data_IF_981889362301
#
_entry.id   IF_981889362301
#
_cell.length_a   1.000
_cell.length_b   1.000
_cell.length_c   1.000
_cell.angle_alpha   90.00
_cell.angle_beta   90.00
_cell.angle_gamma   90.00
#
_symmetry.space_group_name_H-M   'P 1'
#
loop_
_entity.id
_entity.type
_entity.pdbx_description
1 polymer ?
#
# COMPACT_ATOMS: atom_id res chain seq x y z
N UNK A 1 18.08 45.67 3.28
CA UNK A 1 18.15 44.60 1.95
C UNK A 1 17.63 42.92 1.97
N UNK A 2 18.94 42.49 2.73
CA UNK A 2 19.12 40.85 2.98
C UNK A 2 17.72 40.53 3.61
N UNK A 3 17.10 40.85 4.86
CA UNK A 3 15.81 40.29 5.50
C UNK A 3 14.99 40.02 4.89
N UNK A 4 14.65 41.31 3.64
CA UNK A 4 13.13 41.49 2.73
C UNK A 4 12.99 40.15 2.12
N UNK A 5 14.89 40.19 1.22
CA UNK A 5 15.15 38.89 0.24
C UNK A 5 14.55 37.66 1.09
N UNK A 6 15.27 37.36 2.02
CA UNK A 6 15.43 35.69 3.14
C UNK A 6 13.56 35.59 3.46
N UNK A 7 13.10 36.94 3.61
CA UNK A 7 11.21 36.61 3.63
C UNK A 7 10.75 36.49 2.86
N UNK A 8 11.29 36.60 1.48
CA UNK A 8 10.49 36.55 0.38
C UNK A 8 10.62 34.89 -0.06
N UNK A 9 11.95 34.68 0.36
CA UNK A 9 12.71 33.12 0.02
C UNK A 9 11.69 32.46 0.83
N UNK A 10 11.25 32.23 2.42
CA UNK A 10 10.68 31.86 3.34
C UNK A 10 9.46 31.81 2.94
N UNK A 11 8.75 32.65 2.17
CA UNK A 11 7.77 33.24 2.14
C UNK A 11 7.29 31.84 0.58
N UNK A 12 8.15 32.00 -0.88
CA UNK A 12 7.99 31.07 -1.76
C UNK A 12 8.48 29.84 -1.73
N UNK A 13 9.00 29.45 -0.60
CA UNK A 13 9.19 28.17 0.09
C UNK A 13 8.14 27.45 0.69
N UNK A 14 7.34 28.07 1.60
CA UNK A 14 6.27 27.80 2.01
C UNK A 14 4.65 27.56 1.35
N UNK A 15 4.80 28.18 -0.07
CA UNK A 15 4.07 28.64 -0.68
C UNK A 15 4.25 27.44 -1.62
N UNK A 16 5.57 26.85 -2.15
CA UNK A 16 5.72 25.91 -3.16
C UNK A 16 5.40 24.29 -2.22
N UNK A 17 6.09 24.50 -0.68
CA UNK A 17 5.41 23.39 0.18
C UNK A 17 3.97 22.68 0.32
N UNK A 18 3.26 24.01 0.42
CA UNK A 18 1.70 24.10 0.92
C UNK A 18 1.15 23.31 0.17
N UNK A 19 1.53 23.44 -1.69
CA UNK A 19 1.13 23.31 -2.76
C UNK A 19 1.78 21.32 -3.28
N UNK A 20 2.94 21.19 -3.46
CA UNK A 20 3.60 20.41 -3.41
C UNK A 20 3.43 18.99 -2.56
N UNK A 21 4.01 18.98 -1.43
CA UNK A 21 3.99 18.03 -0.58
C UNK A 21 2.09 17.48 -0.68
N UNK A 22 1.29 18.41 -0.47
CA UNK A 22 0.05 17.25 -0.72
C UNK A 22 -0.45 16.65 -1.87
N UNK A 23 -0.05 17.63 -3.06
CA UNK A 23 0.26 16.96 -4.73
C UNK A 23 0.83 15.55 -4.22
N UNK A 24 2.22 15.29 -3.85
CA UNK A 24 2.72 13.96 -3.70
C UNK A 24 2.12 13.20 -2.96
N UNK A 25 1.53 13.04 -1.69
CA UNK A 25 0.81 12.29 -1.04
C UNK A 25 -0.41 11.95 -1.67
N UNK A 26 -0.85 12.88 -2.01
CA UNK A 26 -2.57 12.65 -3.21
C UNK A 26 -1.85 11.01 -4.19
N UNK A 27 -0.82 11.84 -4.76
CA UNK A 27 -0.45 10.70 -5.89
C UNK A 27 0.23 9.23 -5.56
N UNK A 28 0.68 9.38 -3.62
CA UNK A 28 1.40 8.01 -3.46
C UNK A 28 0.01 7.47 -2.86
N UNK A 29 -1.36 8.09 -2.14
CA UNK A 29 -2.24 7.64 -2.02
C UNK A 29 -2.97 6.59 -3.40
N UNK A 30 -3.38 7.41 -4.40
CA UNK A 30 -3.25 7.03 -5.37
C UNK A 30 -2.93 5.13 -5.79
N UNK A 31 -1.25 5.22 -5.79
CA UNK A 31 -0.56 4.00 -5.91
C UNK A 31 -0.99 3.17 -4.95
N UNK A 32 -0.88 3.58 -3.56
CA UNK A 32 -1.42 2.60 -2.96
C UNK A 32 -3.00 1.58 -2.96
N UNK A 33 -3.57 2.27 -3.28
CA UNK A 33 -4.79 2.34 -3.55
C UNK A 33 -4.95 1.29 -4.83
N UNK A 34 -4.69 0.95 -6.27
CA UNK A 34 -4.12 0.76 -7.18
C UNK A 34 -3.94 -0.86 -6.80
N UNK A 35 -2.27 -0.60 -5.88
CA UNK A 35 -1.87 -2.22 -5.75
C UNK A 35 -2.53 -2.65 -4.88
N UNK A 36 -3.47 -1.86 -3.66
CA UNK A 36 -4.43 -2.95 -2.89
C UNK A 36 -5.57 -3.64 -3.54
N UNK A 37 -6.05 -2.70 -4.63
CA UNK A 37 -7.40 -3.51 -5.91
C UNK A 37 -6.72 -4.37 -6.52
N UNK A 38 -5.03 -4.28 -6.88
CA UNK A 38 -4.66 -5.40 -7.66
C UNK A 38 -4.59 -6.67 -6.62
N UNK A 39 -4.18 -6.29 -5.57
CA UNK A 39 -3.91 -7.64 -4.48
C UNK A 39 -5.07 -8.34 -3.97
N UNK A 40 -5.95 -7.14 -4.10
CA UNK A 40 -7.71 -7.95 -3.64
C UNK A 40 -8.11 -9.01 -5.09
N UNK A 41 -7.84 -8.54 -6.18
CA UNK A 41 -8.15 -9.07 -7.41
C UNK A 41 -7.81 -9.96 -7.55
N UNK A 42 -6.52 -10.44 -7.03
CA UNK A 42 -5.95 -11.51 -7.10
C UNK A 42 -6.31 -12.61 -6.18
N UNK A 43 -6.57 -12.15 -4.89
CA UNK A 43 -7.38 -13.56 -4.31
C UNK A 43 -8.71 -13.67 -4.21
N UNK A 44 -9.43 -12.70 -5.44
CA UNK A 44 -10.51 -13.18 -5.38
C UNK A 44 -10.90 -14.35 -5.70
N UNK A 45 -10.19 -15.21 -6.86
CA UNK A 45 -10.60 -16.58 -7.23
C UNK A 45 -10.53 -17.22 -5.86
N UNK A 46 -9.35 -17.43 -5.18
CA UNK A 46 -9.75 -18.20 -3.78
C UNK A 46 -10.47 -17.77 -2.89
N UNK A 47 -10.84 -16.25 -2.83
CA UNK A 47 -12.18 -16.28 -1.93
C UNK A 47 -13.40 -16.60 -2.41
N UNK A 48 -13.49 -16.65 -3.96
CA UNK A 48 -14.74 -17.33 -4.59
C UNK A 48 -14.66 -19.04 -4.00
N UNK A 49 -13.50 -19.40 -3.92
CA UNK A 49 -13.59 -20.45 -3.71
C UNK A 49 -13.76 -21.09 -2.60
N UNK A 50 -13.01 -20.35 -1.42
CA UNK A 50 -13.41 -20.42 -0.05
C UNK A 50 -15.18 -20.20 0.34
N UNK A 51 -15.11 -19.38 -0.50
CA UNK A 51 -16.66 -19.10 -0.13
C UNK A 51 -17.83 -20.29 -0.76
N UNK A 52 -17.42 -21.18 -1.53
CA UNK A 52 -17.83 -21.89 -1.88
C UNK A 52 -17.85 -23.11 -1.17
N UNK A 53 -16.66 -23.78 -0.60
CA UNK A 53 -16.09 -24.70 0.13
C UNK A 53 -16.06 -24.88 1.88
N UNK A 54 -15.68 -23.41 1.91
CA UNK A 54 -15.05 -23.04 3.22
C UNK A 54 -16.01 -21.81 4.18
N UNK A 55 -17.40 -21.87 3.90
CA UNK A 55 -17.97 -20.84 4.17
C UNK A 55 -17.56 -19.55 4.13
N UNK A 56 -16.69 -18.85 2.98
CA UNK A 56 -15.87 -17.82 3.01
C UNK A 56 -14.58 -17.34 3.76
N UNK A 57 -14.09 -18.49 4.21
CA UNK A 57 -12.62 -18.46 5.34
C UNK A 57 -12.13 -18.76 4.00
N UNK A 58 -10.67 -18.52 3.52
CA UNK A 58 -9.73 -18.00 3.39
C UNK A 58 -8.76 -18.75 4.15
N UNK A 59 -8.57 -18.51 4.78
CA UNK A 59 -7.87 -18.77 6.38
C UNK A 59 -8.12 -20.73 6.51
N UNK A 60 -9.73 -21.48 6.44
CA UNK A 60 -9.98 -22.52 6.13
C UNK A 60 -9.44 -23.52 4.73
N UNK A 61 -9.36 -22.56 3.70
CA UNK A 61 -9.24 -23.11 2.59
C UNK A 61 -7.34 -22.96 2.76
N UNK A 62 -6.58 -22.12 3.16
CA UNK A 62 -5.23 -22.53 3.37
C UNK A 62 -4.70 -23.57 4.13
N UNK A 63 -5.32 -23.69 5.06
CA UNK A 63 -5.31 -24.48 5.98
C UNK A 63 -5.34 -26.02 5.93
N UNK A 64 -6.84 -26.49 4.90
CA UNK A 64 -7.08 -27.44 4.00
C UNK A 64 -5.90 -27.92 3.29
N UNK A 65 -5.50 -26.93 2.45
CA UNK A 65 -4.07 -27.37 1.39
C UNK A 65 -3.10 -27.88 2.11
N UNK A 66 -2.52 -27.13 3.04
CA UNK A 66 -1.57 -27.02 3.84
C UNK A 66 -2.24 -28.60 4.80
N UNK A 67 -2.90 -29.40 5.02
CA UNK A 67 -2.94 -30.71 5.90
C UNK A 67 -3.25 -31.80 5.03
N UNK A 68 -2.78 -31.47 3.49
CA UNK A 68 -3.14 -32.16 1.96
C UNK A 68 -1.87 -33.10 1.88
N UNK A 69 -2.27 -33.91 1.66
CA UNK A 69 -0.45 -35.08 1.46
C UNK A 69 0.25 -34.34 -0.05
N UNK A 70 -0.85 -33.99 -0.77
CA UNK A 70 0.13 -33.26 -2.06
C UNK A 70 0.92 -32.15 -2.29
N UNK A 71 2.07 -32.29 -1.97
CA UNK A 71 3.63 -31.34 -2.07
C UNK A 71 2.33 -29.90 -2.97
N UNK A 72 1.61 -29.91 -4.15
CA UNK A 72 0.99 -28.96 -4.82
C UNK A 72 0.31 -28.79 -4.18
N UNK A 73 -0.39 -28.89 -3.32
CA UNK A 73 -1.21 -28.28 -2.55
C UNK A 73 -1.01 -27.61 -0.81
N UNK A 74 0.49 -27.74 -0.62
CA UNK A 74 0.96 -27.69 0.40
C UNK A 74 1.99 -26.24 -0.37
N UNK A 75 2.20 -26.15 -1.44
CA UNK A 75 3.30 -25.24 -1.77
C UNK A 75 2.08 -24.04 -2.33
N UNK A 76 1.20 -24.58 -2.69
CA UNK A 76 -0.34 -23.23 -2.87
C UNK A 76 -0.61 -22.44 -2.05
N UNK A 77 -0.73 -23.50 -0.46
CA UNK A 77 -1.03 -22.74 0.55
C UNK A 77 -0.10 -21.75 0.95
N UNK A 78 1.27 -22.10 0.62
CA UNK A 78 1.83 -20.95 1.02
C UNK A 78 1.74 -19.87 0.21
N UNK A 79 1.59 -19.81 -0.60
CA UNK A 79 0.95 -18.57 -2.15
C UNK A 79 0.29 -18.26 -1.67
N UNK A 80 -0.88 -18.92 -1.52
CA UNK A 80 -2.21 -17.75 -0.88
C UNK A 80 -1.70 -17.09 0.12
N UNK A 81 -1.67 -17.88 1.31
CA UNK A 81 -1.07 -17.34 2.51
C UNK A 81 0.04 -15.76 2.38
N UNK A 82 0.82 -15.74 1.35
CA UNK A 82 1.64 -14.67 1.49
C UNK A 82 1.26 -13.72 0.42
N UNK A 83 -0.01 -13.83 -0.52
CA UNK A 83 -0.79 -13.20 -1.44
C UNK A 83 -2.22 -12.29 -0.01
N UNK A 84 -3.00 -13.37 0.56
CA UNK A 84 -3.16 -12.91 1.79
C UNK A 84 -2.73 -12.29 2.77
N UNK A 85 -1.24 -12.21 3.20
CA UNK A 85 -0.25 -11.29 4.39
C UNK A 85 -0.41 -9.88 3.17
N UNK A 86 -0.17 -9.96 2.45
CA UNK A 86 0.57 -9.12 1.27
C UNK A 86 -0.67 -8.08 1.59
N UNK A 87 -2.20 -8.74 0.87
CA UNK A 87 -3.36 -7.57 0.99
C UNK A 87 -3.66 -7.08 2.06
N UNK A 88 -3.57 -7.67 3.41
CA UNK A 88 -3.66 -7.32 4.93
C UNK A 88 -2.22 -6.49 4.95
N UNK A 89 -1.26 -5.89 4.62
CA UNK A 89 -0.80 -5.25 4.97
C UNK A 89 -0.94 -3.90 3.92
N UNK A 90 -1.17 -4.42 2.70
CA UNK A 90 -1.81 -2.96 1.92
C UNK A 90 -3.09 -2.46 2.53
N UNK A 91 -3.60 -3.54 2.77
CA UNK A 91 -4.91 -2.67 3.35
C UNK A 91 -4.91 -2.02 4.90
N UNK A 92 -4.10 -2.20 5.24
CA UNK A 92 -3.81 -1.82 6.67
C UNK A 92 -2.90 0.07 6.27
N UNK A 93 -2.12 -0.06 5.79
CA UNK A 93 -1.23 1.16 4.87
C UNK A 93 -2.70 1.68 3.66
N UNK A 94 -3.17 1.81 3.45
CA UNK A 94 -4.78 2.40 2.76
C UNK A 94 -5.41 2.87 4.15
N UNK A 95 -5.60 2.00 4.76
CA UNK A 95 -6.49 2.50 6.26
C UNK A 95 -5.73 3.51 7.06
N UNK A 96 -4.21 3.47 7.07
CA UNK A 96 -3.85 4.49 7.62
C UNK A 96 -3.31 5.92 6.66
N UNK A 97 -3.92 5.51 5.13
CA UNK A 97 -3.60 6.47 4.49
C UNK A 97 -5.09 7.32 4.23
N UNK A 98 -6.57 7.00 4.88
CA UNK A 98 -7.45 7.58 4.76
C UNK A 98 -7.63 8.73 5.61
N UNK A 99 -6.76 8.55 6.70
CA UNK A 99 -6.63 9.99 7.58
C UNK A 99 -7.06 11.23 7.07
N UNK A 100 -6.79 12.37 8.09
CA UNK A 100 -6.51 13.46 7.63
C UNK A 100 -4.87 13.87 6.89
N UNK A 101 -5.27 14.93 6.00
CA UNK A 101 -4.05 15.03 5.29
C UNK A 101 -2.97 15.42 6.10
N UNK A 102 -2.51 15.97 7.12
CA UNK A 102 -1.50 15.95 8.24
C UNK A 102 -1.28 14.49 8.22
N UNK A 103 -2.22 13.47 8.74
CA UNK A 103 -1.76 12.16 9.03
C UNK A 103 -1.10 11.32 8.04
N UNK A 104 -1.71 11.47 7.21
CA UNK A 104 -1.00 10.88 5.61
C UNK A 104 0.24 11.59 5.48
N UNK A 105 -0.07 12.87 5.61
CA UNK A 105 1.73 13.37 5.41
C UNK A 105 2.93 12.89 6.66
N UNK A 106 2.66 13.07 7.57
CA UNK A 106 3.53 12.42 8.62
C UNK A 106 3.78 10.90 8.34
N UNK A 107 2.47 10.16 8.12
CA UNK A 107 2.90 8.61 7.82
C UNK A 107 3.76 7.93 6.56
N UNK A 108 3.77 8.88 5.56
CA UNK A 108 4.55 8.71 4.01
C UNK A 108 6.17 9.18 4.50
N UNK A 109 5.99 10.24 5.33
CA UNK A 109 7.56 10.63 5.96
C UNK A 109 7.85 9.93 7.10
N UNK A 110 7.30 8.92 8.48
CA UNK A 110 7.93 8.18 8.87
C UNK A 110 7.84 7.12 8.75
N UNK A 111 6.64 6.04 8.00
CA UNK A 111 6.20 4.83 8.30
C UNK A 111 5.64 4.28 6.94
N UNK A 112 5.80 4.89 5.55
CA UNK A 112 5.83 4.68 4.54
C UNK A 112 6.25 3.02 4.47
N UNK A 113 6.07 2.22 3.93
CA UNK A 113 6.25 0.95 3.48
C UNK A 113 7.51 1.04 2.81
N UNK A 114 8.90 0.60 2.47
CA UNK A 114 10.04 0.86 2.11
C UNK A 114 9.91 0.47 0.97
N UNK A 115 8.97 -1.00 0.63
CA UNK A 115 9.54 -1.28 -0.90
C UNK A 115 8.23 -0.16 -2.08
N UNK A 116 7.38 0.28 -1.39
CA UNK A 116 6.56 1.23 -2.18
C UNK A 116 7.01 2.91 -2.51
N UNK A 117 7.78 3.02 -1.63
CA UNK A 117 8.63 4.22 -1.09
C UNK A 117 10.03 3.72 -2.47
N UNK A 118 10.64 2.54 -2.17
CA UNK A 118 11.64 2.96 -3.48
C UNK A 118 11.02 2.69 -4.52
N UNK A 119 10.29 1.87 -4.74
CA UNK A 119 9.40 2.60 -6.52
C UNK A 119 8.94 3.85 -6.72
N UNK A 120 8.40 4.25 -5.94
CA UNK A 120 8.41 5.90 -6.01
C UNK A 120 9.13 6.55 -6.09
N UNK A 121 10.47 6.67 -5.55
CA UNK A 121 11.63 7.09 -5.78
C UNK A 121 12.57 6.69 -6.95
N UNK A 122 12.33 5.55 -7.55
CA UNK A 122 12.84 5.31 -8.36
C UNK A 122 11.90 6.01 -10.33
N UNK A 123 10.50 5.68 -9.73
CA UNK A 123 9.57 6.08 -10.34
C UNK A 123 10.27 7.95 -11.10
N UNK A 124 10.72 8.50 -10.37
CA UNK A 124 11.24 9.62 -10.04
C UNK A 124 12.86 10.18 -11.05
N UNK A 125 13.22 8.52 -11.51
CA UNK A 125 14.58 8.68 -11.50
C UNK A 125 14.83 8.56 -13.06
N UNK A 126 13.71 8.08 -13.69
CA UNK A 126 13.33 7.78 -15.07
C UNK A 126 12.23 9.01 -15.77
N UNK A 127 12.76 10.21 -15.99
CA UNK A 127 12.60 10.94 -17.09
C UNK A 127 13.61 11.59 -17.31
#
# INVERSE_FOLDING_TARGET
>A
MLRSYIRLVLFTAGLLIGVQIPGFISDYSKRVEAHMLEAQQSLRGYTETAQRFFNGDVQALIQHYRSSDDPVFRTDADNISNLLTRNQTLDREWLALQGPWYSRAWHVLTAADTGIRDETWNGYTWQ
#
